data_IF_873959110809
#
_entry.id   IF_873959110809
#
_cell.length_a   1.000
_cell.length_b   1.000
_cell.length_c   1.000
_cell.angle_alpha   90.00
_cell.angle_beta   90.00
_cell.angle_gamma   90.00
#
_symmetry.space_group_name_H-M   'P 1'
#
loop_
_entity.id
_entity.type
_entity.pdbx_description
1 polymer ?
#
# COMPACT_ATOMS: atom_id res chain seq x y z
N UNK A 1 -4.66 7.08 37.89
CA UNK A 1 -4.90 7.97 36.76
C UNK A 1 -4.05 7.09 35.63
N UNK A 2 -3.19 6.11 36.25
CA UNK A 2 -2.30 5.71 34.65
C UNK A 2 -3.07 5.15 33.48
N UNK A 3 -4.01 4.07 34.20
CA UNK A 3 -4.30 2.93 33.02
C UNK A 3 -5.39 3.62 31.82
N UNK A 4 -5.97 4.86 32.41
CA UNK A 4 -6.81 5.71 31.27
C UNK A 4 -5.79 6.43 30.36
N UNK A 5 -4.75 6.88 30.98
CA UNK A 5 -3.93 7.21 29.87
C UNK A 5 -3.69 6.37 29.06
N UNK A 6 -3.00 5.34 29.15
CA UNK A 6 -2.65 3.98 28.47
C UNK A 6 -3.88 3.96 27.16
N UNK A 7 -5.31 3.73 27.83
CA UNK A 7 -6.34 3.14 26.80
C UNK A 7 -6.45 4.48 25.78
N UNK A 8 -5.97 5.92 26.30
CA UNK A 8 -6.77 6.58 25.03
C UNK A 8 -5.12 6.68 24.17
N UNK A 9 -3.92 6.65 25.02
CA UNK A 9 -2.96 6.59 23.73
C UNK A 9 -2.86 5.27 22.65
N UNK A 10 -3.13 4.25 23.09
CA UNK A 10 -3.81 3.38 22.00
C UNK A 10 -4.45 3.62 21.16
N UNK A 11 -5.80 4.03 21.65
CA UNK A 11 -6.85 4.70 20.46
C UNK A 11 -6.31 5.42 19.89
N UNK A 12 -5.30 6.66 20.17
CA UNK A 12 -4.82 7.54 19.38
C UNK A 12 -4.29 6.74 18.33
N UNK A 13 -3.29 6.09 18.51
CA UNK A 13 -2.08 5.43 17.47
C UNK A 13 -2.71 4.52 16.80
N UNK A 14 -3.87 4.12 16.98
CA UNK A 14 -4.70 3.17 16.29
C UNK A 14 -5.03 4.10 14.88
N UNK A 15 -5.69 5.14 15.18
CA UNK A 15 -5.79 6.05 14.32
C UNK A 15 -4.98 6.09 13.54
N UNK A 16 -3.50 6.91 13.78
CA UNK A 16 -2.07 7.53 13.44
C UNK A 16 -2.24 6.08 12.46
N UNK A 17 -2.13 5.21 13.09
CA UNK A 17 -1.63 3.78 12.34
C UNK A 17 -2.23 3.52 10.86
N UNK A 18 -3.91 3.94 10.96
CA UNK A 18 -4.88 4.13 10.46
C UNK A 18 -4.77 4.60 9.01
N UNK A 19 -4.50 6.20 9.54
CA UNK A 19 -4.27 7.06 8.36
C UNK A 19 -3.09 7.00 7.52
N UNK A 20 -2.24 6.46 8.31
CA UNK A 20 -0.39 6.47 7.27
C UNK A 20 -0.63 5.24 6.46
N UNK A 21 -1.17 4.11 7.19
CA UNK A 21 -1.74 3.00 6.22
C UNK A 21 -2.61 2.72 5.05
N UNK A 22 -3.56 3.60 5.38
CA UNK A 22 -4.06 4.37 4.24
C UNK A 22 -3.27 5.27 2.78
N UNK A 23 -2.54 6.22 3.46
CA UNK A 23 -2.06 6.77 2.86
C UNK A 23 -0.71 6.33 1.99
N UNK A 24 -0.37 5.26 2.67
CA UNK A 24 0.30 4.59 2.30
C UNK A 24 -0.09 3.16 1.19
N UNK A 25 -1.15 3.13 0.87
CA UNK A 25 -2.25 2.25 0.19
C UNK A 25 -2.37 2.83 -1.14
N UNK A 26 -2.44 4.38 -1.14
CA UNK A 26 -2.93 5.78 -1.86
C UNK A 26 -1.87 5.83 -2.70
N UNK A 27 -0.43 6.27 -2.32
CA UNK A 27 0.70 6.70 -2.28
C UNK A 27 1.79 5.61 -1.86
N UNK A 28 1.84 4.21 -2.48
CA UNK A 28 2.69 2.74 -2.12
C UNK A 28 4.36 3.67 -1.93
N UNK A 29 4.46 3.83 -0.53
CA UNK A 29 6.32 4.04 -0.01
C UNK A 29 6.33 2.95 0.50
N UNK A 30 5.92 1.95 1.51
CA UNK A 30 6.32 0.77 1.91
C UNK A 30 5.36 -0.27 1.32
N UNK A 31 6.47 -1.26 0.99
CA UNK A 31 5.37 -2.82 0.29
C UNK A 31 6.44 -4.26 1.14
N UNK A 32 5.61 -5.22 1.05
CA UNK A 32 6.36 -6.54 1.32
C UNK A 32 6.58 -6.69 0.31
N UNK A 33 7.61 -7.88 0.12
CA UNK A 33 8.23 -8.18 -0.71
C UNK A 33 6.98 -9.28 -1.17
N UNK A 34 6.65 -10.22 -0.38
CA UNK A 34 5.27 -10.74 -0.58
C UNK A 34 4.47 -10.21 -0.74
N UNK A 35 3.80 -10.34 -1.69
CA UNK A 35 2.41 -10.07 -2.53
C UNK A 35 1.03 -10.23 -1.36
N UNK A 36 1.39 -11.52 -1.03
CA UNK A 36 0.41 -11.98 0.16
C UNK A 36 0.43 -11.19 1.25
N UNK A 37 1.79 -10.92 1.81
CA UNK A 37 1.50 -9.68 3.26
C UNK A 37 0.88 -8.71 2.54
N UNK A 38 1.21 -8.34 1.81
CA UNK A 38 0.94 -6.73 1.54
C UNK A 38 -1.20 -6.56 1.41
N UNK A 39 -1.22 -7.81 0.61
CA UNK A 39 -2.93 -8.09 0.90
C UNK A 39 -3.48 -8.53 2.15
N UNK A 40 -2.96 -9.25 2.81
CA UNK A 40 -3.31 -9.86 4.44
C UNK A 40 -2.81 -8.40 5.47
N UNK A 41 -2.08 -7.50 5.08
CA UNK A 41 -1.37 -5.91 5.62
C UNK A 41 -2.43 -5.05 5.42
N UNK A 42 -3.07 -5.33 4.41
CA UNK A 42 -4.62 -4.39 3.78
C UNK A 42 -5.30 -4.82 4.82
N UNK A 43 -6.00 -5.91 4.58
CA UNK A 43 -7.04 -6.59 5.25
C UNK A 43 -7.53 -6.08 6.62
N UNK A 44 -6.03 -6.50 7.31
CA UNK A 44 -6.05 -5.58 8.85
C UNK A 44 -6.03 -4.40 8.74
N UNK A 45 -5.84 -3.59 8.36
CA UNK A 45 -5.93 -2.29 8.25
C UNK A 45 -7.23 -1.40 8.13
N UNK A 46 -7.84 -2.28 7.41
CA UNK A 46 -9.34 -2.36 6.55
C UNK A 46 -10.44 -2.45 7.83
N UNK A 47 -9.92 -3.43 8.89
CA UNK A 47 -10.56 -3.83 10.22
C UNK A 47 -10.35 -2.92 11.18
N UNK A 48 -9.09 -2.04 11.15
CA UNK A 48 -8.88 -1.24 12.37
C UNK A 48 -10.28 -0.43 13.13
N UNK A 49 -11.25 0.53 11.82
CA UNK A 49 -12.34 0.81 12.16
C UNK A 49 -13.18 0.30 13.28
N UNK A 50 -13.33 -1.08 12.92
CA UNK A 50 -14.15 -2.12 13.58
C UNK A 50 -13.36 -1.97 14.96
N UNK A 51 -12.27 -2.17 15.00
CA UNK A 51 -11.12 -1.73 16.89
C UNK A 51 -11.86 -0.60 17.36
N UNK A 52 -11.82 0.73 16.86
CA UNK A 52 -11.93 1.37 16.81
C UNK A 52 -13.41 1.52 17.73
N UNK A 53 -14.46 1.07 17.23
CA UNK A 53 -16.13 1.43 17.16
C UNK A 53 -15.91 0.35 18.77
N UNK A 54 -14.82 -0.61 18.60
CA UNK A 54 -15.86 -1.36 20.34
C UNK A 54 -15.11 -0.90 21.06
N UNK A 55 -13.56 -0.31 20.98
CA UNK A 55 -12.84 0.43 21.72
C UNK A 55 -13.53 2.07 22.51
N UNK A 56 -14.36 2.45 21.46
CA UNK A 56 -15.28 3.66 21.94
C UNK A 56 -16.03 3.13 23.50
N UNK A 57 -16.92 2.13 22.82
CA UNK A 57 -17.92 1.73 23.81
C UNK A 57 -17.60 1.67 25.32
N UNK A 58 -16.03 2.10 25.41
CA UNK A 58 -15.12 1.69 26.64
C UNK A 58 -15.19 3.48 27.14
N UNK A 59 -15.58 4.42 26.32
CA UNK A 59 -15.93 6.05 27.01
C UNK A 59 -17.01 6.17 27.78
N UNK A 60 -17.05 7.02 28.67
CA UNK A 60 -17.76 7.44 29.86
C UNK A 60 -19.13 7.70 29.42
N UNK A 61 -18.70 9.04 28.22
CA UNK A 61 -20.08 9.28 28.04
C UNK A 61 -20.87 9.12 26.86
N UNK A 62 -22.16 8.76 26.68
CA UNK A 62 -23.10 8.29 25.87
C UNK A 62 -22.81 8.95 24.56
N UNK A 63 -22.96 10.00 24.82
CA UNK A 63 -22.84 11.22 23.41
C UNK A 63 -21.42 10.84 22.72
N UNK A 64 -20.01 10.59 23.60
CA UNK A 64 -18.84 10.00 23.30
C UNK A 64 -19.16 8.83 22.28
N UNK A 65 -19.75 7.86 22.82
CA UNK A 65 -20.15 6.34 22.04
C UNK A 65 -20.97 6.73 20.84
N UNK A 66 -22.12 7.21 20.23
CA UNK A 66 -22.14 7.68 19.78
C UNK A 66 -21.60 8.23 18.48
N UNK A 67 -21.07 9.41 19.23
CA UNK A 67 -19.88 9.75 17.90
C UNK A 67 -19.54 9.27 17.81
N UNK A 68 -18.66 8.63 18.32
CA UNK A 68 -17.52 7.42 17.55
C UNK A 68 -17.71 6.51 16.59
N UNK A 69 -19.22 6.16 16.90
CA UNK A 69 -19.77 4.99 16.39
C UNK A 69 -20.11 5.45 14.83
N UNK A 70 -20.64 6.72 14.72
CA UNK A 70 -21.00 7.41 13.71
C UNK A 70 -19.80 7.96 12.74
N UNK A 71 -18.57 7.97 13.48
CA UNK A 71 -17.04 8.55 12.37
C UNK A 71 -17.25 7.20 12.12
N UNK A 72 -16.87 5.73 12.68
CA UNK A 72 -16.46 4.63 12.25
C UNK A 72 -16.67 3.45 11.76
N UNK A 73 -18.28 3.58 11.95
CA UNK A 73 -18.99 2.64 11.02
C UNK A 73 -19.10 2.54 9.79
N UNK A 74 -19.50 3.93 8.90
CA UNK A 74 -19.05 3.71 7.53
C UNK A 74 -17.73 3.47 7.04
N UNK A 75 -16.53 3.82 7.64
CA UNK A 75 -15.46 2.66 7.09
C UNK A 75 -15.29 1.34 7.77
N UNK A 76 -15.65 0.90 9.09
CA UNK A 76 -16.23 -0.57 9.25
C UNK A 76 -16.78 -1.03 8.02
N UNK A 77 -17.84 -0.95 7.46
CA UNK A 77 -18.61 -1.05 6.53
C UNK A 77 -18.26 -1.55 5.18
N UNK A 78 -17.39 -0.41 4.72
CA UNK A 78 -16.68 -0.27 3.46
C UNK A 78 -15.15 -1.19 3.78
N UNK A 79 -15.01 -1.50 4.81
CA UNK A 79 -13.43 -2.35 5.33
C UNK A 79 -13.84 -3.60 5.01
N UNK A 80 -15.24 -3.90 5.60
CA UNK A 80 -15.45 -5.78 5.57
C UNK A 80 -15.56 -5.67 3.92
N UNK A 81 -16.01 -5.14 3.63
CA UNK A 81 -17.02 -5.15 1.97
C UNK A 81 -15.52 -5.26 1.05
N UNK A 82 -14.64 -4.35 1.29
CA UNK A 82 -13.45 -4.22 0.28
C UNK A 82 -12.62 -6.13 0.81
N UNK A 83 -12.49 -6.31 2.47
CA UNK A 83 -11.64 -7.27 2.00
C UNK A 83 -12.56 -8.84 1.71
N UNK A 84 -13.82 -8.89 2.22
CA UNK A 84 -14.38 -9.86 1.03
C UNK A 84 -14.25 -9.68 -0.45
N UNK A 85 -14.16 -8.50 -0.89
CA UNK A 85 -13.47 -8.58 -2.26
C UNK A 85 -12.22 -8.78 -2.39
N UNK A 86 -11.26 -8.78 -1.59
CA UNK A 86 -9.61 -8.95 -2.08
C UNK A 86 -9.52 -10.32 -1.84
N UNK A 87 -10.41 -11.27 -0.95
CA UNK A 87 -10.10 -12.33 -0.69
C UNK A 87 -10.19 -13.45 -1.92
N UNK A 88 -10.82 -13.41 -3.29
CA UNK A 88 -10.13 -14.03 -4.32
C UNK A 88 -9.31 -13.42 -4.92
N UNK A 89 -8.79 -12.20 -4.80
CA UNK A 89 -7.25 -11.75 -5.25
C UNK A 89 -6.31 -12.10 -4.69
N UNK A 90 -6.52 -12.81 -3.30
CA UNK A 90 -5.16 -13.84 -2.70
C UNK A 90 -4.80 -14.64 -3.76
N UNK A 91 -5.43 -15.18 -4.21
CA UNK A 91 -4.65 -16.25 -5.49
C UNK A 91 -4.79 -16.16 -6.69
N UNK A 92 -5.24 -15.10 -7.17
CA UNK A 92 -5.24 -13.99 -8.60
C UNK A 92 -4.08 -13.63 -8.77
N UNK A 93 -3.07 -13.28 -10.04
CA UNK A 93 -1.95 -12.81 -10.43
C UNK A 93 -2.13 -11.19 -10.86
N UNK A 94 -2.86 -10.60 -9.73
CA UNK A 94 -3.18 -8.78 -10.27
C UNK A 94 -2.42 -7.76 -10.39
N UNK A 95 -0.99 -8.47 -10.21
CA UNK A 95 0.28 -7.58 -10.20
C UNK A 95 1.77 -8.39 -10.30
N UNK A 96 2.04 -8.79 -11.43
CA UNK A 96 3.00 -9.60 -12.05
C UNK A 96 4.04 -8.65 -12.77
N UNK A 97 5.23 -9.41 -11.83
CA UNK A 97 6.73 -8.59 -12.81
C UNK A 97 6.75 -9.30 -14.07
N UNK A 98 6.96 -8.25 -14.80
CA UNK A 98 7.23 -8.92 -16.23
C UNK A 98 9.11 -8.26 -16.88
N UNK A 99 9.28 -7.38 -16.19
CA UNK A 99 10.51 -7.02 -16.55
C UNK A 99 11.43 -6.45 -15.28
N UNK A 100 13.04 -6.75 -14.72
CA UNK A 100 13.66 -6.25 -13.70
C UNK A 100 14.82 -5.28 -14.77
N UNK A 101 15.31 -4.58 -13.98
CA UNK A 101 16.63 -3.50 -14.13
C UNK A 101 17.37 -3.66 -13.04
N UNK A 102 18.54 -4.50 -12.27
CA UNK A 102 19.27 -4.07 -11.23
C UNK A 102 20.29 -2.61 -11.82
N UNK A 103 19.65 -1.37 -10.86
CA UNK A 103 21.15 -0.55 -10.92
C UNK A 103 21.89 -0.66 -9.22
N UNK A 104 22.69 0.05 -9.01
CA UNK A 104 23.54 0.13 -8.23
C UNK A 104 22.78 -0.26 -6.90
N UNK A 105 21.98 0.75 -6.49
CA UNK A 105 21.38 0.87 -5.05
C UNK A 105 19.83 0.42 -4.92
N UNK A 106 18.91 -0.01 -5.98
CA UNK A 106 18.20 -0.64 -6.40
C UNK A 106 17.35 -1.27 -7.32
N UNK A 107 16.83 -1.19 -7.62
CA UNK A 107 16.08 -2.05 -9.17
C UNK A 107 15.07 -1.13 -9.22
N UNK A 108 14.37 -1.46 -10.81
CA UNK A 108 13.67 -0.70 -11.74
C UNK A 108 12.45 -2.20 -11.67
N UNK A 109 11.74 -1.97 -11.40
CA UNK A 109 10.70 -3.67 -11.68
C UNK A 109 9.11 -2.85 -12.70
N UNK A 110 9.34 -3.49 -13.67
CA UNK A 110 7.90 -3.29 -13.83
C UNK A 110 6.84 -4.82 -13.62
N UNK A 111 5.53 -3.70 -13.80
CA UNK A 111 4.72 -4.90 -13.20
C UNK A 111 3.44 -4.51 -14.54
N UNK A 112 2.91 -5.73 -14.92
CA UNK A 112 1.72 -5.73 -15.65
C UNK A 112 0.67 -5.68 -14.38
N UNK A 113 -0.54 -5.32 -14.38
CA UNK A 113 -1.56 -4.87 -13.68
C UNK A 113 -2.93 -5.60 -14.32
N UNK A 114 -2.91 -6.50 -13.76
CA UNK A 114 -4.66 -7.41 -14.32
C UNK A 114 -5.94 -6.73 -13.28
N UNK A 115 -6.92 -5.95 -13.80
CA UNK A 115 -7.57 -5.67 -12.72
C UNK A 115 -8.85 -7.03 -12.69
N UNK A 116 -8.83 -8.47 -13.84
CA UNK A 116 -9.81 -9.09 -13.85
C UNK A 116 -9.94 -8.83 -15.25
N UNK A 117 -11.08 -10.02 -15.89
CA UNK A 117 -11.76 -10.50 -17.40
C UNK A 117 -12.66 -9.16 -17.87
N UNK A 118 -12.96 -8.00 -17.08
CA UNK A 118 -13.10 -6.71 -17.97
C UNK A 118 -12.70 -5.69 -18.02
N UNK A 119 -11.07 -5.69 -17.45
CA UNK A 119 -10.17 -5.26 -17.68
C UNK A 119 -9.07 -4.93 -18.73
N UNK A 120 -8.43 -3.91 -19.43
CA UNK A 120 -7.12 -3.83 -19.57
C UNK A 120 -6.35 -4.28 -18.76
N UNK A 121 -4.87 -4.65 -18.96
CA UNK A 121 -3.87 -4.34 -18.29
C UNK A 121 -3.21 -3.21 -18.38
N UNK A 122 -3.12 -3.01 -17.24
CA UNK A 122 -1.95 -1.75 -17.60
C UNK A 122 -0.60 -1.86 -16.68
N UNK A 123 0.80 -1.28 -17.06
CA UNK A 123 1.82 -0.94 -16.62
C UNK A 123 2.05 0.05 -15.79
N UNK A 124 3.00 -0.51 -14.92
CA UNK A 124 3.46 0.58 -13.74
C UNK A 124 4.75 0.26 -13.21
N UNK A 125 5.62 0.76 -13.59
CA UNK A 125 7.35 0.61 -13.50
C UNK A 125 7.67 1.26 -11.86
N UNK A 126 8.27 0.42 -10.85
CA UNK A 126 8.21 1.24 -9.62
C UNK A 126 10.11 1.17 -9.87
N UNK A 127 10.57 2.30 -8.73
CA UNK A 127 11.86 1.84 -7.92
C UNK A 127 11.48 1.32 -6.91
N UNK A 128 12.61 0.43 -6.79
CA UNK A 128 12.66 -0.50 -5.34
C UNK A 128 13.44 -0.70 -4.65
N UNK A 129 13.48 -0.25 -3.34
CA UNK A 129 14.76 -0.74 -2.58
C UNK A 129 14.65 -1.05 -1.07
N UNK A 130 15.12 -2.56 -1.15
CA UNK A 130 14.96 -3.05 0.21
C UNK A 130 15.40 -2.49 1.24
N UNK A 131 14.85 -2.29 2.74
CA UNK A 131 15.22 -1.57 3.66
C UNK A 131 15.75 -2.91 4.98
N UNK A 132 14.68 -3.12 5.15
CA UNK A 132 15.51 -4.79 5.52
C UNK A 132 14.81 -5.73 5.00
N UNK A 133 15.31 -7.09 4.99
CA UNK A 133 14.50 -8.29 4.73
C UNK A 133 13.03 -8.70 4.44
N UNK A 134 12.65 -8.58 3.84
CA UNK A 134 11.25 -8.78 3.32
C UNK A 134 10.49 -7.50 2.96
N UNK A 135 10.66 -6.27 3.41
CA UNK A 135 10.24 -5.14 3.32
C UNK A 135 10.69 -4.20 2.55
N UNK A 136 10.41 -3.50 1.28
CA UNK A 136 10.75 -2.85 0.44
C UNK A 136 10.07 -1.42 0.42
N UNK A 137 11.14 0.11 0.31
CA UNK A 137 10.53 0.96 -0.41
C UNK A 137 10.27 1.14 -1.74
N UNK A 138 9.52 1.74 -1.96
CA UNK A 138 8.76 1.11 -3.68
C UNK A 138 8.26 2.97 -3.86
N UNK A 139 8.94 3.74 -5.36
CA UNK A 139 8.40 4.59 -6.12
C UNK A 139 7.92 4.72 -7.44
N UNK A 140 6.72 5.02 -7.29
CA UNK A 140 6.00 4.56 -9.27
C UNK A 140 6.67 5.55 -10.03
N UNK A 141 7.32 5.20 -10.89
CA UNK A 141 8.29 6.17 -11.75
C UNK A 141 7.84 6.42 -13.23
N UNK A 142 6.93 5.46 -13.34
CA UNK A 142 5.94 5.43 -14.79
C UNK A 142 4.96 4.80 -14.48
N UNK A 143 3.71 5.24 -15.18
CA UNK A 143 2.40 3.91 -15.22
C UNK A 143 1.65 4.75 -16.67
N UNK A 144 1.14 3.69 -17.23
CA UNK A 144 0.27 4.14 -18.54
C UNK A 144 -0.77 2.90 -18.31
N UNK A 145 -1.85 3.26 -18.93
CA UNK A 145 -2.62 2.63 -18.93
C UNK A 145 -4.08 2.74 -20.10
N UNK A 146 -4.51 2.25 -21.30
CA UNK A 146 -3.86 0.60 -20.77
C UNK A 146 -3.00 -0.01 -21.46
N UNK A 147 -2.07 -1.00 -21.46
CA UNK A 147 -0.84 -1.24 -21.79
C UNK A 147 -0.25 -2.32 -21.33
N UNK A 148 0.41 -3.18 -21.85
CA UNK A 148 0.30 -5.06 -21.96
C UNK A 148 2.17 -4.66 -21.67
N UNK A 149 2.72 -4.39 -22.26
CA UNK A 149 4.26 -4.41 -22.37
C UNK A 149 4.96 -3.15 -22.47
N UNK A 150 6.52 -2.85 -22.07
CA UNK A 150 7.01 -1.84 -21.71
C UNK A 150 8.48 -2.45 -21.98
N UNK A 151 8.95 -1.20 -22.87
CA UNK A 151 10.34 -1.06 -22.92
C UNK A 151 11.18 -0.40 -22.21
N UNK A 152 12.16 -0.88 -21.30
CA UNK A 152 12.94 -0.28 -20.60
C UNK A 152 14.80 -0.88 -20.74
N UNK A 153 15.59 -0.56 -20.92
CA UNK A 153 16.47 -0.30 -20.94
C UNK A 153 17.77 0.02 -20.28
N UNK A 154 18.83 -0.17 -19.43
CA UNK A 154 19.57 0.24 -18.16
C UNK A 154 20.57 0.49 -18.99
N UNK A 155 20.85 2.10 -19.02
CA UNK A 155 21.63 3.58 -19.63
C UNK A 155 23.34 3.44 -19.13
N UNK A 156 22.69 3.15 -17.95
CA UNK A 156 23.78 3.91 -16.83
C UNK A 156 23.89 2.78 -15.42
N UNK A 157 24.40 3.22 -14.88
CA UNK A 157 24.41 2.74 -13.04
C UNK A 157 23.30 3.24 -12.52
N UNK A 158 23.04 4.52 -12.87
CA UNK A 158 21.75 4.92 -11.82
C UNK A 158 20.68 5.55 -12.89
N UNK A 159 20.75 5.40 -14.41
CA UNK A 159 19.95 5.55 -15.41
C UNK A 159 19.48 4.19 -16.21
N UNK A 160 18.05 4.37 -16.52
CA UNK A 160 17.52 3.72 -17.32
C UNK A 160 16.75 4.38 -18.88
N UNK A 161 16.56 3.88 -19.89
CA UNK A 161 15.92 4.48 -20.77
C UNK A 161 14.04 3.01 -20.45
N UNK A 162 13.12 4.40 -20.67
CA UNK A 162 11.65 3.79 -20.80
C UNK A 162 11.14 4.18 -22.29
N UNK A 163 10.54 3.52 -22.66
CA UNK A 163 9.86 3.91 -24.06
C UNK A 163 10.54 5.07 -24.66
N UNK A 164 11.84 5.26 -25.05
CA UNK A 164 12.54 5.45 -25.68
C UNK A 164 13.26 7.14 -24.92
N UNK A 165 12.51 7.03 -23.58
CA UNK A 165 13.06 8.24 -22.76
C UNK A 165 13.85 8.25 -21.89
N UNK A 166 14.40 8.88 -21.21
CA UNK A 166 15.79 8.46 -20.45
C UNK A 166 14.84 9.04 -19.26
N UNK A 167 15.59 8.41 -18.09
CA UNK A 167 15.20 8.51 -16.54
C UNK A 167 16.77 8.05 -15.83
N UNK A 168 16.37 9.12 -14.96
CA UNK A 168 17.85 9.24 -14.04
C UNK A 168 17.07 9.34 -12.31
N UNK A 169 17.24 7.73 -11.70
CA UNK A 169 17.23 7.99 -10.45
C UNK A 169 17.99 7.74 -9.51
N UNK A 170 17.18 8.16 -8.04
CA UNK A 170 18.19 8.67 -7.04
C UNK A 170 18.56 7.44 -6.19
N UNK A 171 19.72 7.50 -5.80
CA UNK A 171 20.39 6.26 -4.87
C UNK A 171 19.45 5.97 -3.40
N UNK A 172 18.62 7.11 -3.00
CA UNK A 172 17.43 6.88 -2.37
C UNK A 172 16.33 7.27 -2.80
N UNK A 173 15.47 6.56 -2.66
CA UNK A 173 14.06 6.72 -3.53
C UNK A 173 13.34 7.74 -3.55
N UNK A 174 13.37 8.06 -2.06
CA UNK A 174 12.71 9.67 -1.54
C UNK A 174 13.96 10.98 -1.00
N UNK A 175 14.95 10.18 -0.60
CA UNK A 175 15.67 10.88 0.09
C UNK A 175 16.75 11.37 -0.99
N UNK A 176 17.82 12.31 -0.69
CA UNK A 176 18.92 13.22 -1.33
C UNK A 176 19.73 12.49 -0.58
#
# INVERSE_FOLDING_TARGET
>A
MKIYKHKGFQYMSLITFYILAIINYIYPVIRFDSRLLNNVFGMFVLLIPIILIIKGFGFRSRAAKIINTLIWVIPSLLGVLISIMIIPLLSANSFEPIKSLSLNHSNIVAYRTNGGGATSFGIKVRQEKNIIPGIKLVKTVYSQYPKDNVDMIKTGENSFEIEGNHKTVKRNVYFH
#
